data_IF_922903839566
#
_entry.id   IF_922903839566
#
_cell.length_a   1.000
_cell.length_b   1.000
_cell.length_c   1.000
_cell.angle_alpha   90.00
_cell.angle_beta   90.00
_cell.angle_gamma   90.00
#
_symmetry.space_group_name_H-M   'P 1'
#
loop_
_entity.id
_entity.type
_entity.pdbx_description
1 polymer ?
#
# COMPACT_ATOMS: atom_id res chain seq x y z
N UNK A 1 3.20 -22.97 -23.94
CA UNK A 1 2.65 -23.33 -23.26
C UNK A 1 2.77 -23.37 -21.81
N UNK A 2 2.89 -22.33 -21.15
CA UNK A 2 3.54 -21.62 -20.05
C UNK A 2 2.80 -20.55 -20.11
N UNK A 3 1.76 -20.23 -20.73
CA UNK A 3 0.82 -18.78 -20.33
C UNK A 3 -0.24 -19.30 -19.02
N UNK A 4 -0.30 -20.15 -18.86
CA UNK A 4 -1.26 -21.25 -17.45
C UNK A 4 -0.47 -20.81 -16.30
N UNK A 5 0.63 -20.67 -16.20
CA UNK A 5 1.43 -21.26 -15.42
C UNK A 5 2.33 -19.82 -14.38
N UNK A 6 1.26 -18.79 -15.37
CA UNK A 6 1.64 -17.56 -14.78
C UNK A 6 1.13 -16.48 -13.50
N UNK A 7 1.81 -16.92 -12.71
CA UNK A 7 1.70 -16.19 -10.97
C UNK A 7 0.60 -15.01 -11.17
N UNK A 8 0.56 -14.53 -12.44
CA UNK A 8 -1.00 -13.07 -11.73
C UNK A 8 -2.05 -13.96 -12.16
N UNK A 9 -1.96 -14.91 -13.02
CA UNK A 9 -3.25 -15.51 -13.37
C UNK A 9 -3.72 -16.77 -12.26
N UNK A 10 -3.28 -16.95 -11.79
CA UNK A 10 -3.03 -18.41 -11.11
C UNK A 10 -3.61 -17.96 -9.82
N UNK A 11 -5.27 -18.37 -9.28
CA UNK A 11 -6.56 -18.14 -8.41
C UNK A 11 -6.91 -16.88 -8.49
N UNK A 12 -7.01 -16.39 -7.37
CA UNK A 12 -7.13 -14.99 -7.07
C UNK A 12 -6.24 -13.67 -7.21
N UNK A 13 -5.06 -13.73 -7.63
CA UNK A 13 -3.87 -12.92 -8.11
C UNK A 13 -4.24 -11.95 -8.18
N UNK A 14 -5.21 -11.76 -9.03
CA UNK A 14 -5.32 -10.27 -10.03
C UNK A 14 -6.39 -9.15 -9.09
N UNK A 15 -7.25 -10.14 -8.28
CA UNK A 15 -8.16 -9.26 -7.49
C UNK A 15 -7.04 -8.66 -6.29
N UNK A 16 -6.78 -10.35 -5.60
CA UNK A 16 -6.16 -9.86 -4.58
C UNK A 16 -4.85 -8.91 -4.62
N UNK A 17 -4.20 -8.67 -5.47
CA UNK A 17 -3.16 -7.28 -5.63
C UNK A 17 -4.10 -6.07 -6.23
N UNK A 18 -4.94 -6.26 -7.03
CA UNK A 18 -6.00 -4.88 -7.30
C UNK A 18 -6.35 -4.54 -5.43
N UNK A 19 -6.92 -5.51 -4.97
CA UNK A 19 -7.13 -4.75 -3.43
C UNK A 19 -6.10 -4.29 -2.86
N UNK A 20 -5.12 -5.03 -2.82
CA UNK A 20 -3.76 -4.38 -1.95
C UNK A 20 -3.70 -3.03 -2.59
N UNK A 21 -3.48 -2.96 -3.69
CA UNK A 21 -3.41 -1.31 -4.22
C UNK A 21 -4.52 -0.55 -3.79
N UNK A 22 -5.79 -0.90 -3.54
CA UNK A 22 -6.57 -0.24 -3.18
C UNK A 22 -6.29 0.26 -1.83
N UNK A 23 -5.79 -0.89 -0.91
CA UNK A 23 -6.01 -0.74 0.49
C UNK A 23 -4.44 0.51 0.65
N UNK A 24 -3.35 0.35 0.14
CA UNK A 24 -1.98 0.67 0.29
C UNK A 24 -2.59 2.35 -0.19
N UNK A 25 -3.41 2.50 -1.31
CA UNK A 25 -3.55 4.34 -1.54
C UNK A 25 -4.50 4.79 -0.53
N UNK A 26 -5.25 4.09 0.30
CA UNK A 26 -6.07 4.68 1.66
C UNK A 26 -5.35 4.74 2.59
N UNK A 27 -4.07 4.04 3.05
CA UNK A 27 -3.19 4.28 4.00
C UNK A 27 -2.50 5.55 4.05
N UNK A 28 -2.26 5.56 2.30
CA UNK A 28 -1.43 7.10 2.46
C UNK A 28 -1.74 7.97 2.09
N UNK A 29 -3.55 7.90 2.14
CA UNK A 29 -4.35 9.50 2.27
C UNK A 29 -4.48 9.61 3.70
N UNK A 30 -4.57 8.59 4.64
CA UNK A 30 -4.78 8.65 5.81
C UNK A 30 -3.63 8.79 6.60
N UNK A 31 -2.53 8.48 6.22
CA UNK A 31 -1.24 9.64 6.74
C UNK A 31 -1.57 11.12 6.37
N UNK A 32 -1.53 12.13 7.37
CA UNK A 32 -1.17 13.10 7.06
C UNK A 32 -0.05 14.19 7.90
N UNK A 33 0.93 13.30 8.49
CA UNK A 33 1.89 14.27 9.40
C UNK A 33 2.77 14.91 8.28
N UNK A 34 2.98 14.55 7.01
CA UNK A 34 3.56 15.62 5.85
C UNK A 34 2.88 15.82 4.70
N UNK A 35 2.61 16.85 4.62
CA UNK A 35 2.12 17.36 3.56
C UNK A 35 3.58 17.19 1.88
N UNK A 36 2.95 16.27 1.60
CA UNK A 36 3.50 15.35 0.18
C UNK A 36 2.46 15.08 -0.51
N UNK A 37 2.80 14.71 -2.38
CA UNK A 37 1.86 14.10 -3.13
C UNK A 37 2.09 12.88 -2.72
N UNK A 38 1.19 11.93 -3.29
CA UNK A 38 0.97 10.67 -2.83
C UNK A 38 2.37 9.45 -3.78
N UNK A 39 2.65 10.33 -4.91
CA UNK A 39 3.88 9.29 -5.47
C UNK A 39 5.25 9.25 -4.73
N UNK A 40 5.40 10.66 -3.88
CA UNK A 40 6.77 10.95 -2.81
C UNK A 40 6.21 10.06 -1.57
N UNK A 41 4.96 9.99 -1.33
CA UNK A 41 4.83 9.27 0.27
C UNK A 41 5.16 7.71 -0.05
N UNK A 42 4.65 7.16 -1.42
CA UNK A 42 5.02 5.94 -1.78
C UNK A 42 6.73 5.64 -1.88
N UNK A 43 7.10 6.67 -2.59
CA UNK A 43 8.86 6.47 -2.77
C UNK A 43 9.36 6.71 -0.90
N UNK A 44 8.88 7.32 -0.58
CA UNK A 44 9.48 7.43 1.19
C UNK A 44 9.27 5.88 1.78
N UNK A 45 7.93 6.09 1.83
CA UNK A 45 7.60 4.43 2.52
C UNK A 45 8.19 2.63 1.67
N UNK A 46 8.67 3.48 0.71
CA UNK A 46 9.45 2.45 0.38
C UNK A 46 11.35 2.41 0.57
N UNK A 47 11.37 3.29 0.99
CA UNK A 47 12.96 3.95 1.74
C UNK A 47 13.18 3.84 3.52
N UNK A 48 12.20 4.35 3.38
CA UNK A 48 12.14 5.20 5.13
C UNK A 48 11.22 3.77 6.05
N UNK A 49 11.73 2.94 6.78
CA UNK A 49 10.47 2.25 7.76
C UNK A 49 9.95 2.99 8.81
N UNK A 50 10.49 3.54 9.19
CA UNK A 50 9.83 4.81 10.32
C UNK A 50 8.63 5.61 9.74
N UNK A 51 8.98 6.26 8.45
CA UNK A 51 7.33 6.42 7.74
C UNK A 51 7.01 5.60 7.61
N UNK A 52 7.09 4.02 7.43
CA UNK A 52 6.19 2.46 6.58
C UNK A 52 5.31 3.22 8.07
N UNK A 53 5.86 2.68 8.59
CA UNK A 53 5.45 2.48 10.35
C UNK A 53 3.88 3.48 10.46
N UNK A 54 4.17 4.86 10.12
CA UNK A 54 3.34 5.54 10.08
C UNK A 54 2.28 5.67 9.25
N UNK A 55 2.11 5.43 7.90
CA UNK A 55 1.63 4.90 6.95
C UNK A 55 0.22 3.85 7.38
N UNK A 56 1.30 3.16 7.70
CA UNK A 56 0.48 1.60 8.42
C UNK A 56 -0.08 1.78 9.86
N UNK A 57 -0.08 2.47 10.53
CA UNK A 57 -0.74 2.67 12.18
C UNK A 57 -1.93 3.82 11.57
N UNK A 58 -1.38 4.84 10.64
CA UNK A 58 -2.86 5.72 10.45
C UNK A 58 -3.82 4.76 9.43
N UNK A 59 -3.45 4.31 8.54
CA UNK A 59 -4.22 3.09 7.85
C UNK A 59 -5.24 2.19 8.66
N UNK A 60 -4.72 1.41 9.34
CA UNK A 60 -5.17 0.85 10.51
C UNK A 60 -6.10 1.51 11.76
N UNK A 61 -6.27 2.91 11.55
CA UNK A 61 -6.65 3.90 12.55
C UNK A 61 -6.19 3.73 14.05
N UNK A 62 -4.90 3.39 14.16
CA UNK A 62 -4.42 2.90 15.56
C UNK A 62 -4.06 4.58 16.27
N UNK A 63 -3.44 5.51 15.29
CA UNK A 63 -3.68 6.78 15.84
C UNK A 63 -4.74 7.17 16.41
N UNK A 64 -5.73 7.27 16.40
CA UNK A 64 -6.95 7.54 16.50
C UNK A 64 -7.29 7.20 18.03
N UNK A 65 -6.91 8.54 19.29
CA UNK A 65 -7.52 8.16 20.48
C UNK A 65 -8.22 9.28 20.39
#
# INVERSE_FOLDING_TARGET
>A
MDEDDNQIFVGNAVENTATMRHLELNMLRAETSKVMSKPRKKRKAHIDESYLEKVVMAGLGVDKK
#
